data_IF_773411221940
#
_entry.id   IF_773411221940
#
_cell.length_a   1.000
_cell.length_b   1.000
_cell.length_c   1.000
_cell.angle_alpha   90.00
_cell.angle_beta   90.00
_cell.angle_gamma   90.00
#
_symmetry.space_group_name_H-M   'P 1'
#
loop_
_entity.id
_entity.type
_entity.pdbx_description
1 polymer ?
#
# COMPACT_ATOMS: atom_id res chain seq x y z
N UNK A 1 4.41 -11.21 58.60
CA UNK A 1 5.16 -10.18 58.73
C UNK A 1 5.16 -9.29 57.22
N UNK A 2 4.83 -8.03 57.11
CA UNK A 2 4.57 -7.00 56.11
C UNK A 2 4.04 -7.35 54.74
N UNK A 3 2.75 -7.28 54.48
CA UNK A 3 2.29 -6.09 54.21
C UNK A 3 2.08 -6.02 52.32
N UNK A 4 1.10 -6.01 52.20
CA UNK A 4 0.04 -5.40 51.55
C UNK A 4 0.47 -3.78 50.69
N UNK A 5 0.83 -3.76 48.99
CA UNK A 5 0.77 -2.69 48.42
C UNK A 5 0.05 -3.37 47.09
N UNK A 6 -1.52 -2.55 47.00
CA UNK A 6 -1.76 -2.83 45.77
C UNK A 6 -1.79 -1.50 45.02
N UNK A 7 -1.02 -1.51 43.41
CA UNK A 7 -2.46 -0.75 42.89
C UNK A 7 -2.45 -1.23 41.74
N UNK A 8 -3.46 -0.86 41.44
CA UNK A 8 -4.35 -1.28 39.94
C UNK A 8 -4.25 0.21 39.40
N UNK A 9 -3.59 -0.45 38.17
CA UNK A 9 -3.71 0.21 36.83
C UNK A 9 -4.58 -0.45 35.93
N UNK A 10 -5.78 0.76 36.25
CA UNK A 10 -6.92 0.40 35.39
C UNK A 10 -6.08 0.01 33.50
N UNK A 11 -5.81 -0.78 32.67
CA UNK A 11 -5.75 -0.52 31.50
C UNK A 11 -7.71 -0.15 31.13
N UNK A 12 -7.44 0.95 30.46
CA UNK A 12 -8.64 1.71 29.64
C UNK A 12 -8.89 1.17 28.31
N UNK A 13 -10.00 0.37 28.05
CA UNK A 13 -10.35 -0.16 26.98
C UNK A 13 -10.86 1.00 26.04
N UNK A 14 -10.37 1.04 25.08
CA UNK A 14 -10.95 1.78 23.69
C UNK A 14 -9.80 1.61 22.75
N UNK A 15 -9.76 0.59 21.93
CA UNK A 15 -9.64 0.28 19.71
C UNK A 15 -9.53 -0.79 20.05
N UNK A 16 -10.82 -1.39 19.50
CA UNK A 16 -10.92 -2.89 19.06
C UNK A 16 -11.13 -2.28 17.56
N UNK A 17 -9.86 -2.29 16.81
CA UNK A 17 -9.62 -2.72 15.60
C UNK A 17 -8.34 -3.65 15.06
N UNK A 18 -8.87 -4.63 15.35
CA UNK A 18 -7.92 -6.06 15.35
C UNK A 18 -8.48 -7.23 14.91
N UNK A 19 -9.08 -7.39 14.16
CA UNK A 19 -9.53 -8.77 13.48
C UNK A 19 -10.00 -8.28 11.98
N UNK A 20 -9.12 -8.67 11.02
CA UNK A 20 -9.05 -9.08 9.62
C UNK A 20 -7.25 -8.86 9.39
N UNK A 21 -6.53 -9.44 9.98
CA UNK A 21 -4.88 -9.77 9.47
C UNK A 21 -5.18 -11.51 8.80
N UNK A 22 -5.42 -11.69 7.77
CA UNK A 22 -5.65 -13.33 6.98
C UNK A 22 -4.35 -13.41 7.83
N UNK A 23 -4.57 -15.07 8.56
CA UNK A 23 -3.62 -15.90 9.12
C UNK A 23 -2.30 -15.84 8.99
N UNK A 24 -2.45 -15.74 7.61
CA UNK A 24 -0.84 -15.96 6.84
C UNK A 24 0.08 -14.20 6.80
N UNK A 25 -0.91 -13.00 6.89
CA UNK A 25 -0.51 -12.04 7.08
C UNK A 25 0.16 -12.34 8.48
N UNK A 26 -0.45 -12.53 9.85
CA UNK A 26 -0.12 -12.64 10.96
C UNK A 26 1.04 -13.96 11.28
N UNK A 27 0.85 -14.99 10.55
CA UNK A 27 1.95 -15.46 10.41
C UNK A 27 3.77 -14.83 9.65
N UNK A 28 3.49 -13.84 8.91
CA UNK A 28 4.42 -13.03 8.24
C UNK A 28 4.79 -12.05 8.95
N UNK A 29 3.82 -11.29 9.86
CA UNK A 29 3.84 -9.90 10.70
C UNK A 29 4.58 -11.17 11.92
N UNK A 30 4.75 -12.15 12.35
CA UNK A 30 5.05 -13.09 13.29
C UNK A 30 6.21 -13.88 13.24
N UNK A 31 6.61 -13.74 12.11
CA UNK A 31 8.15 -14.27 11.19
C UNK A 31 8.87 -13.63 11.78
N UNK A 32 9.26 -12.17 12.18
CA UNK A 32 9.98 -11.32 13.01
C UNK A 32 10.10 -11.73 14.10
N UNK A 33 8.77 -12.08 14.70
CA UNK A 33 9.18 -12.56 16.17
C UNK A 33 9.46 -14.28 16.27
N UNK A 34 9.15 -15.39 15.45
CA UNK A 34 9.48 -16.47 15.69
C UNK A 34 10.33 -16.90 15.08
N UNK A 35 11.36 -15.76 14.43
CA UNK A 35 13.35 -15.98 15.26
C UNK A 35 12.82 -14.63 16.59
N UNK A 36 13.32 -15.21 17.65
CA UNK A 36 13.63 -14.06 18.21
C UNK A 36 14.74 -13.45 18.20
N UNK A 37 14.50 -11.95 16.89
CA UNK A 37 15.25 -11.37 16.11
C UNK A 37 16.46 -10.70 16.96
N UNK A 38 16.63 -10.67 18.83
CA UNK A 38 17.62 -10.29 19.62
C UNK A 38 18.56 -11.21 20.01
N UNK A 39 17.99 -12.66 19.95
CA UNK A 39 18.63 -13.81 19.84
C UNK A 39 19.68 -14.36 19.13
N UNK A 40 19.24 -14.05 17.50
CA UNK A 40 19.96 -14.42 16.48
C UNK A 40 20.84 -13.30 16.02
N UNK A 41 19.78 -11.95 15.76
CA UNK A 41 20.50 -11.43 15.22
C UNK A 41 20.80 -10.90 13.48
N UNK A 42 19.41 -11.82 12.89
CA UNK A 42 19.13 -11.66 11.41
C UNK A 42 19.13 -10.79 10.94
N UNK A 43 19.74 -10.02 10.24
CA UNK A 43 19.42 -8.61 9.66
C UNK A 43 17.83 -8.97 8.55
N UNK A 44 16.94 -8.03 8.39
CA UNK A 44 16.37 -8.39 7.58
C UNK A 44 15.43 -6.92 6.64
N UNK A 45 15.39 -7.36 5.64
CA UNK A 45 14.85 -6.27 4.76
C UNK A 45 13.22 -6.57 4.70
N UNK A 46 11.92 -5.68 4.92
CA UNK A 46 10.83 -5.61 4.10
C UNK A 46 10.49 -4.46 3.07
N UNK A 47 10.01 -4.93 2.01
CA UNK A 47 9.42 -4.25 0.88
C UNK A 47 8.72 -3.12 1.62
N UNK A 48 9.07 -1.69 1.59
CA UNK A 48 7.70 -0.72 1.90
C UNK A 48 6.91 -0.36 1.06
N UNK A 49 6.65 -0.82 -0.03
CA UNK A 49 5.82 -0.62 -1.61
C UNK A 49 6.14 -1.87 -2.55
N UNK A 50 5.07 -2.54 -2.48
CA UNK A 50 4.64 -3.63 -3.29
C UNK A 50 4.66 -3.56 -4.62
N UNK A 51 4.78 -2.72 -5.03
CA UNK A 51 4.65 -2.32 -6.41
C UNK A 51 5.62 -1.55 -6.81
N UNK A 52 6.95 -1.75 -6.00
CA UNK A 52 8.04 -0.89 -6.69
C UNK A 52 9.24 -2.07 -6.39
N UNK A 53 10.08 -2.44 -7.42
CA UNK A 53 11.21 -3.60 -7.45
C UNK A 53 11.66 -3.64 -6.04
N UNK A 54 12.54 -4.84 -5.63
CA UNK A 54 13.40 -4.73 -4.58
C UNK A 54 14.49 -4.12 -4.72
N UNK A 55 14.96 -3.25 -3.95
CA UNK A 55 16.58 -2.33 -3.92
C UNK A 55 17.68 -3.18 -3.76
N UNK A 56 18.54 -3.44 -4.61
CA UNK A 56 19.73 -4.60 -4.29
C UNK A 56 20.40 -4.09 -3.04
N UNK A 57 20.99 -2.84 -2.70
CA UNK A 57 21.16 -1.84 -1.76
C UNK A 57 20.69 -2.24 -0.18
N UNK A 58 19.25 -2.79 -0.27
CA UNK A 58 18.35 -2.66 0.72
C UNK A 58 18.59 -4.03 0.70
N UNK A 59 18.11 -4.94 0.26
CA UNK A 59 18.44 -6.24 0.78
C UNK A 59 19.81 -6.57 0.66
N UNK A 60 20.80 -6.47 0.24
CA UNK A 60 22.35 -6.88 0.08
C UNK A 60 22.55 -7.86 1.88
N UNK A 61 23.02 -8.65 2.16
CA UNK A 61 23.50 -8.95 3.49
C UNK A 61 22.25 -9.20 4.09
N UNK A 62 20.89 -9.25 3.90
CA UNK A 62 20.04 -9.41 4.76
C UNK A 62 19.28 -10.80 4.09
N UNK A 63 18.08 -10.96 5.13
CA UNK A 63 16.95 -11.75 4.55
C UNK A 63 15.86 -10.70 4.01
N UNK A 64 15.35 -11.36 2.97
CA UNK A 64 14.49 -10.24 2.04
C UNK A 64 13.47 -10.71 2.83
N UNK A 65 12.31 -10.37 2.84
CA UNK A 65 10.92 -10.92 2.98
C UNK A 65 9.94 -9.40 1.89
N UNK A 66 9.31 -9.90 0.45
CA UNK A 66 8.83 -9.29 -0.43
C UNK A 66 7.59 -10.37 -0.85
N UNK A 67 6.56 -9.84 -1.40
CA UNK A 67 6.10 -10.79 -2.31
C UNK A 67 6.57 -11.60 -3.95
N UNK A 68 5.79 -12.48 -4.04
CA UNK A 68 6.26 -13.34 -5.02
C UNK A 68 6.57 -12.20 -5.89
N UNK A 69 5.08 -11.56 -6.78
CA UNK A 69 5.77 -11.00 -8.24
C UNK A 69 6.53 -9.51 -7.86
N UNK A 70 6.98 -8.87 -6.63
CA UNK A 70 8.29 -8.61 -6.44
C UNK A 70 9.81 -9.25 -6.82
N UNK A 71 9.47 -10.70 -6.37
CA UNK A 71 10.69 -11.36 -6.52
C UNK A 71 11.33 -11.72 -7.84
N UNK A 72 10.27 -11.29 -8.44
CA UNK A 72 10.05 -12.25 -9.99
C UNK A 72 11.46 -11.96 -10.63
N UNK A 73 12.14 -12.94 -11.10
CA UNK A 73 13.16 -12.55 -12.23
C UNK A 73 14.86 -12.61 -10.47
N UNK A 74 14.26 -12.83 -9.95
CA UNK A 74 15.96 -13.15 -8.72
C UNK A 74 15.84 -14.64 -8.54
N UNK A 75 16.82 -15.08 -7.78
CA UNK A 75 17.54 -16.32 -7.56
C UNK A 75 17.79 -15.96 -6.09
N UNK A 76 17.76 -16.63 -4.93
CA UNK A 76 18.68 -16.93 -3.75
C UNK A 76 19.20 -18.58 -3.49
N UNK A 77 20.18 -18.73 -2.84
CA UNK A 77 20.44 -19.91 -2.24
C UNK A 77 19.34 -20.87 -2.10
N UNK A 78 18.56 -20.19 -0.51
CA UNK A 78 17.41 -20.30 0.13
C UNK A 78 16.00 -19.49 0.28
N UNK A 79 15.27 -20.38 -0.36
CA UNK A 79 13.66 -19.32 -0.28
C UNK A 79 12.56 -20.03 0.73
N UNK A 80 12.10 -19.04 1.01
CA UNK A 80 11.52 -19.55 2.55
C UNK A 80 9.86 -18.89 1.94
N UNK A 81 8.83 -20.36 1.35
CA UNK A 81 7.52 -19.36 1.13
C UNK A 81 6.33 -19.90 2.11
N UNK A 82 5.49 -18.75 2.45
CA UNK A 82 4.78 -18.96 3.10
C UNK A 82 2.72 -19.09 2.19
N UNK A 83 1.51 -19.54 2.78
CA UNK A 83 0.46 -19.89 1.73
C UNK A 83 0.89 -20.73 0.53
N UNK A 84 1.55 -21.32 0.56
CA UNK A 84 1.24 -22.52 -0.71
C UNK A 84 0.48 -23.53 -0.54
N UNK A 85 -1.02 -23.53 -0.31
CA UNK A 85 -1.70 -23.98 0.11
C UNK A 85 -3.44 -23.43 -0.51
N UNK A 86 -4.08 -24.51 -0.10
CA UNK A 86 -5.47 -23.93 -0.81
C UNK A 86 -6.08 -22.77 -1.14
N UNK A 87 -5.82 -22.17 0.07
CA UNK A 87 -6.35 -20.41 0.33
C UNK A 87 -5.82 -19.93 -0.54
N UNK A 88 -4.79 -20.01 -1.15
CA UNK A 88 -4.38 -19.53 -2.74
C UNK A 88 -5.55 -19.16 -3.63
N UNK A 89 -6.53 -20.34 -3.70
CA UNK A 89 -8.01 -20.05 -4.81
C UNK A 89 -8.57 -19.60 -4.08
N UNK A 90 -8.70 -18.74 -2.88
CA UNK A 90 -9.89 -18.53 -2.50
C UNK A 90 -9.64 -17.30 -2.16
N UNK A 91 -8.58 -16.55 -2.37
CA UNK A 91 -7.73 -15.49 -1.69
C UNK A 91 -6.96 -14.66 -2.61
N UNK A 92 -6.53 -15.03 -3.69
CA UNK A 92 -5.61 -14.43 -4.88
C UNK A 92 -6.01 -15.00 -6.23
N UNK A 93 -5.78 -16.54 -6.61
CA UNK A 93 -5.96 -17.09 -7.88
C UNK A 93 -7.74 -17.33 -7.76
N UNK A 94 -8.88 -16.62 -7.98
CA UNK A 94 -10.43 -16.82 -8.05
C UNK A 94 -10.77 -17.31 -8.96
N UNK A 95 -9.81 -16.94 -10.38
CA UNK A 95 -10.40 -16.64 -11.52
C UNK A 95 -9.86 -17.90 -12.40
N UNK A 96 -8.96 -18.63 -11.44
CA UNK A 96 -7.83 -19.42 -12.13
C UNK A 96 -8.56 -21.08 -11.83
N UNK A 97 -8.26 -22.02 -12.63
CA UNK A 97 -8.33 -23.42 -12.81
C UNK A 97 -7.54 -23.70 -11.59
N UNK A 98 -7.96 -24.90 -10.60
CA UNK A 98 -7.14 -25.51 -9.48
C UNK A 98 -7.26 -27.45 -9.95
N UNK A 99 -7.02 -27.17 -11.17
CA UNK A 99 -6.34 -28.53 -11.90
C UNK A 99 -4.81 -28.58 -11.98
N UNK A 100 -4.52 -27.42 -12.33
CA UNK A 100 -3.09 -27.04 -12.38
C UNK A 100 -2.65 -26.25 -11.38
N UNK A 101 -0.55 -26.27 -11.47
CA UNK A 101 -0.09 -25.20 -11.00
C UNK A 101 -0.33 -24.21 -11.32
N UNK A 102 -0.75 -22.90 -10.76
CA UNK A 102 -0.53 -21.83 -10.92
C UNK A 102 0.64 -20.76 -11.59
N UNK A 103 0.80 -20.01 -12.26
CA UNK A 103 2.06 -19.29 -13.18
C UNK A 103 2.62 -18.55 -11.83
N UNK A 104 1.59 -18.19 -11.03
CA UNK A 104 2.45 -17.47 -9.54
C UNK A 104 3.39 -18.25 -8.72
N UNK A 105 2.32 -19.99 -8.36
CA UNK A 105 2.82 -20.42 -7.64
C UNK A 105 4.62 -20.96 -8.16
N UNK A 106 4.26 -21.50 -9.72
CA UNK A 106 5.32 -22.12 -10.09
C UNK A 106 6.49 -21.25 -9.85
N UNK A 107 6.15 -19.75 -10.67
CA UNK A 107 7.72 -19.05 -10.54
C UNK A 107 8.10 -19.25 -8.70
N UNK A 108 7.20 -18.40 -7.90
CA UNK A 108 7.68 -18.83 -6.63
C UNK A 108 8.28 -19.96 -6.26
N UNK A 109 7.70 -21.63 -6.23
CA UNK A 109 8.48 -22.57 -5.85
C UNK A 109 10.26 -22.77 -6.85
N UNK A 110 9.88 -21.80 -7.76
CA UNK A 110 11.61 -22.04 -9.07
C UNK A 110 12.75 -20.72 -8.78
N UNK A 111 11.95 -20.41 -7.21
CA UNK A 111 13.20 -19.01 -7.32
C UNK A 111 14.40 -19.11 -5.90
N UNK A 112 14.37 -20.38 -5.76
CA UNK A 112 15.25 -21.43 -5.14
C UNK A 112 16.47 -21.91 -5.56
N UNK A 113 17.70 -21.68 -5.46
CA UNK A 113 18.97 -22.30 -6.36
C UNK A 113 19.61 -23.59 -5.43
N UNK A 114 19.05 -23.07 -4.31
CA UNK A 114 19.95 -24.91 -3.19
C UNK A 114 19.33 -25.73 -2.13
N UNK A 115 18.02 -24.76 -1.64
CA UNK A 115 16.95 -25.35 -0.78
C UNK A 115 15.37 -24.54 -0.75
N UNK A 116 14.57 -25.10 -1.04
CA UNK A 116 13.44 -24.18 -1.04
C UNK A 116 13.13 -25.27 0.43
N UNK A 117 12.21 -24.03 1.38
CA UNK A 117 11.45 -24.18 2.49
C UNK A 117 9.77 -24.46 2.27
N UNK A 118 9.09 -24.67 2.47
CA UNK A 118 7.24 -24.76 2.53
C UNK A 118 7.11 -24.59 3.89
N UNK A 119 6.47 -23.55 4.28
CA UNK A 119 5.85 -23.52 6.00
C UNK A 119 4.01 -23.65 5.18
N UNK A 120 3.37 -24.71 5.90
CA UNK A 120 2.48 -24.91 5.94
C UNK A 120 1.39 -24.31 6.91
N UNK A 121 0.28 -23.70 7.19
CA UNK A 121 -1.05 -24.03 8.13
C UNK A 121 -1.24 -25.34 7.85
N UNK A 122 -1.39 -25.64 9.31
CA UNK A 122 -2.12 -27.22 9.33
C UNK A 122 -3.44 -26.94 9.57
N UNK A 123 -3.95 -25.76 9.66
CA UNK A 123 -5.27 -25.59 9.48
C UNK A 123 -5.96 -25.14 8.07
N UNK A 124 -5.22 -25.46 7.03
CA UNK A 124 -4.96 -25.11 5.25
C UNK A 124 -5.06 -26.99 4.78
N UNK A 125 -5.50 -27.01 3.62
CA UNK A 125 -5.56 -27.90 3.13
C UNK A 125 -4.04 -27.79 1.94
N UNK A 126 -3.73 -28.95 1.65
CA UNK A 126 -2.74 -28.79 0.37
C UNK A 126 -3.37 -28.46 -0.54
N UNK A 127 -2.73 -27.45 -1.88
CA UNK A 127 -2.74 -27.07 -2.79
C UNK A 127 -3.77 -28.76 -3.81
N UNK A 128 -4.55 -28.67 -4.57
CA UNK A 128 -5.86 -29.69 -5.02
C UNK A 128 -4.69 -30.26 -5.81
N UNK A 129 -3.48 -29.92 -6.55
CA UNK A 129 -2.63 -30.78 -7.64
C UNK A 129 -1.18 -31.37 -6.90
N UNK A 130 -1.14 -31.35 -5.43
CA UNK A 130 -0.30 -31.96 -4.97
C UNK A 130 -0.14 -33.01 -4.27
N UNK A 131 0.25 -33.82 -4.23
CA UNK A 131 0.69 -35.34 -3.59
C UNK A 131 1.22 -35.46 -2.69
N UNK A 132 0.02 -35.90 -1.13
CA UNK A 132 0.82 -35.95 -0.10
C UNK A 132 1.78 -36.50 -0.15
N UNK A 133 1.45 -37.70 -0.77
CA UNK A 133 2.50 -39.03 -0.50
C UNK A 133 3.98 -38.50 -1.48
N UNK A 134 3.82 -38.02 -2.69
CA UNK A 134 5.30 -37.68 -3.38
C UNK A 134 5.64 -36.50 -2.55
N UNK A 135 4.64 -35.60 -1.79
CA UNK A 135 5.60 -34.86 -0.60
C UNK A 135 6.50 -35.19 0.47
N UNK A 136 6.07 -36.61 0.79
CA UNK A 136 6.63 -37.31 1.92
C UNK A 136 7.95 -38.25 1.57
N UNK A 137 7.59 -38.13 0.06
CA UNK A 137 9.25 -39.02 -0.57
C UNK A 137 10.10 -38.09 -0.73
N UNK A 138 9.52 -36.98 -1.18
CA UNK A 138 10.61 -35.92 -2.51
C UNK A 138 11.43 -34.86 -1.27
N UNK A 139 10.50 -34.80 -0.21
CA UNK A 139 10.72 -33.53 0.93
C UNK A 139 11.00 -34.14 2.63
N UNK A 140 11.83 -33.30 2.99
CA UNK A 140 11.90 -33.50 4.48
C UNK A 140 10.64 -32.46 5.34
N UNK A 141 9.93 -33.72 5.60
CA UNK A 141 8.53 -32.81 6.55
C UNK A 141 8.68 -32.63 7.80
N UNK A 142 9.01 -31.85 8.47
CA UNK A 142 9.39 -31.45 10.25
C UNK A 142 7.72 -31.40 10.84
N UNK A 143 6.93 -31.58 11.26
CA UNK A 143 5.70 -31.14 12.34
C UNK A 143 6.26 -29.75 13.11
N UNK A 144 5.90 -28.92 13.73
CA UNK A 144 6.40 -27.51 14.42
C UNK A 144 5.11 -27.44 15.02
N UNK A 145 4.21 -28.16 15.17
CA UNK A 145 3.32 -28.24 16.32
C UNK A 145 3.22 -29.08 17.03
N UNK A 146 2.31 -29.09 18.34
CA UNK A 146 2.37 -30.17 19.14
C UNK A 146 1.18 -31.76 18.73
N UNK A 147 0.68 -31.35 16.97
CA UNK A 147 -0.45 -32.40 16.89
C UNK A 147 0.23 -32.91 16.14
N UNK A 148 0.51 -34.29 16.69
CA UNK A 148 0.74 -35.53 15.72
C UNK A 148 -0.41 -35.32 14.00
N UNK A 149 -1.05 -34.47 13.86
CA UNK A 149 -1.55 -34.54 12.83
C UNK A 149 -0.97 -34.88 11.10
N UNK A 150 -1.12 -35.69 10.59
CA UNK A 150 -0.68 -35.50 9.03
C UNK A 150 -0.95 -34.66 8.39
N UNK A 151 -0.31 -33.86 7.26
CA UNK A 151 -1.04 -33.26 6.76
C UNK A 151 -2.20 -33.57 5.85
N UNK A 152 -2.90 -32.18 5.58
CA UNK A 152 -4.77 -32.96 5.39
C UNK A 152 -4.51 -33.32 3.31
N UNK A 153 -5.67 -34.06 3.34
CA UNK A 153 -5.72 -34.89 2.05
C UNK A 153 -5.98 -33.37 1.01
N UNK A 154 -5.62 -32.92 -0.19
CA UNK A 154 -6.09 -31.83 -0.80
C UNK A 154 -7.33 -32.00 -1.16
N UNK A 155 -7.91 -31.09 -1.70
CA UNK A 155 -9.59 -30.95 -2.38
C UNK A 155 -9.22 -31.66 -4.06
N UNK A 156 -10.16 -32.27 -4.05
CA UNK A 156 -10.37 -32.47 -5.57
C UNK A 156 -10.01 -31.33 -7.07
N UNK A 157 -9.65 -31.99 -7.49
CA UNK A 157 -8.86 -30.91 -8.31
C UNK A 157 -10.55 -30.64 -9.45
N UNK A 158 -9.90 -29.40 -9.97
CA UNK A 158 -11.03 -29.32 -11.14
C UNK A 158 -12.41 -28.66 -10.17
N UNK A 159 -13.04 -28.18 -9.56
CA UNK A 159 -14.03 -27.56 -9.15
C UNK A 159 -14.23 -26.48 -9.71
N UNK A 160 -15.62 -26.34 -9.74
CA UNK A 160 -16.37 -25.27 -10.90
C UNK A 160 -15.96 -24.03 -10.13
N UNK A 161 -15.47 -23.18 -11.28
CA UNK A 161 -15.36 -21.71 -10.47
C UNK A 161 -16.36 -20.95 -9.82
N UNK A 162 -16.61 -20.61 -8.79
CA UNK A 162 -17.20 -19.57 -8.07
C UNK A 162 -17.02 -18.00 -8.75
N UNK A 163 -18.22 -18.13 -9.87
CA UNK A 163 -18.06 -16.67 -10.75
C UNK A 163 -19.33 -15.71 -9.80
N UNK A 164 -18.73 -15.00 -10.55
CA UNK A 164 -19.17 -13.56 -9.43
C UNK A 164 -18.51 -12.48 -8.56
N UNK A 165 -19.47 -11.85 -7.79
CA UNK A 165 -18.96 -10.64 -7.23
C UNK A 165 -18.96 -11.39 -5.65
N UNK A 166 -17.52 -11.42 -5.08
CA UNK A 166 -17.28 -11.53 -3.63
C UNK A 166 -16.79 -10.91 -2.47
N UNK A 167 -17.31 -9.84 -2.26
CA UNK A 167 -16.82 -8.82 -1.35
C UNK A 167 -16.20 -9.21 0.13
N UNK A 168 -14.69 -9.14 0.67
CA UNK A 168 -14.69 -8.90 1.88
C UNK A 168 -15.46 -8.25 3.12
N UNK A 169 -15.85 -8.89 3.84
CA UNK A 169 -16.56 -7.97 5.04
C UNK A 169 -16.21 -6.86 5.07
N UNK A 170 -15.03 -6.00 5.11
CA UNK A 170 -13.75 -5.05 4.95
C UNK A 170 -13.12 -5.10 4.45
N UNK A 171 -12.81 -3.83 3.62
CA UNK A 171 -11.68 -3.53 2.82
C UNK A 171 -10.65 -2.09 3.30
N UNK A 172 -9.87 -2.19 3.39
CA UNK A 172 -9.34 -0.63 4.03
C UNK A 172 -8.77 0.28 2.41
N UNK A 173 -9.35 1.41 2.17
CA UNK A 173 -8.96 2.11 0.98
C UNK A 173 -7.67 1.76 0.00
N UNK A 174 -6.88 1.67 0.96
CA UNK A 174 -5.77 1.70 0.13
C UNK A 174 -5.30 0.38 -0.43
N UNK A 175 -6.26 -0.74 0.15
CA UNK A 175 -6.16 -1.93 -0.28
C UNK A 175 -7.37 -2.47 -1.35
N UNK A 176 -8.56 -1.29 -1.59
CA UNK A 176 -9.17 -1.60 -2.69
C UNK A 176 -8.37 -1.38 -3.99
N UNK A 177 -7.31 -0.45 -4.07
CA UNK A 177 -7.13 -0.19 -5.34
C UNK A 177 -5.48 -0.59 -5.77
N UNK A 178 -4.92 -1.21 -4.54
CA UNK A 178 -4.09 -1.94 -5.19
C UNK A 178 -4.13 -3.38 -5.91
N UNK A 179 -2.86 -3.89 -6.70
CA UNK A 179 -2.94 -4.83 -7.78
C UNK A 179 -3.66 -4.78 -8.57
N UNK A 180 -4.23 -3.95 -8.99
CA UNK A 180 -5.23 -3.65 -10.13
C UNK A 180 -4.57 -3.16 -11.42
N UNK A 181 -4.33 -4.11 -12.58
CA UNK A 181 -3.75 -3.14 -13.79
C UNK A 181 -4.26 -1.84 -14.15
N UNK A 182 -3.34 -1.33 -14.63
CA UNK A 182 -3.45 0.09 -15.01
C UNK A 182 -4.80 0.61 -16.05
N UNK A 183 -5.01 -0.55 -16.73
CA UNK A 183 -5.65 -0.02 -18.18
C UNK A 183 -7.50 -0.40 -17.79
N UNK A 184 -7.75 -1.52 -17.09
CA UNK A 184 -9.15 -1.26 -16.71
C UNK A 184 -9.42 0.38 -15.37
N UNK A 185 -8.28 0.21 -14.49
CA UNK A 185 -8.49 1.76 -13.78
C UNK A 185 -8.58 3.11 -14.53
N UNK A 186 -7.55 3.12 -15.46
CA UNK A 186 -7.53 4.30 -16.82
C UNK A 186 -9.02 4.25 -17.64
N UNK A 187 -9.46 3.04 -17.87
CA UNK A 187 -11.03 2.90 -18.03
C UNK A 187 -11.62 3.57 -17.22
N UNK A 188 -11.96 3.46 -15.81
CA UNK A 188 -13.09 3.82 -14.82
C UNK A 188 -12.67 5.22 -14.52
N UNK A 189 -11.49 5.46 -14.42
CA UNK A 189 -11.02 7.05 -14.61
C UNK A 189 -11.58 7.94 -15.46
N UNK A 190 -10.98 7.42 -16.99
CA UNK A 190 -12.04 8.39 -17.76
C UNK A 190 -13.36 8.17 -17.81
N UNK A 191 -14.18 7.45 -17.68
CA UNK A 191 -15.80 7.27 -17.72
C UNK A 191 -15.99 8.48 -16.44
N UNK A 192 -15.66 8.04 -15.08
CA UNK A 192 -16.14 8.38 -13.77
C UNK A 192 -15.57 10.23 -13.14
N UNK A 193 -14.49 10.17 -14.01
CA UNK A 193 -13.46 11.88 -13.23
C UNK A 193 -13.41 12.40 -14.12
N UNK A 194 -12.96 14.08 -14.02
CA UNK A 194 -12.45 14.43 -15.36
C UNK A 194 -11.19 14.98 -13.95
N UNK A 195 -9.86 14.77 -14.45
CA UNK A 195 -9.21 15.01 -13.65
C UNK A 195 -8.15 16.96 -14.77
N UNK A 196 -8.27 17.25 -13.60
CA UNK A 196 -7.89 19.08 -14.15
C UNK A 196 -6.06 18.81 -13.55
N UNK A 197 -5.48 19.29 -14.49
CA UNK A 197 -3.84 19.70 -13.79
C UNK A 197 -3.51 21.12 -13.62
N UNK A 198 -3.75 21.32 -12.69
CA UNK A 198 -3.83 22.72 -11.73
C UNK A 198 -2.36 23.34 -12.03
N UNK A 199 -1.35 22.07 -11.82
CA UNK A 199 0.08 23.11 -11.51
C UNK A 199 0.56 21.29 -12.10
N UNK A 200 1.29 21.47 -13.22
CA UNK A 200 2.58 20.64 -13.35
C UNK A 200 3.74 20.14 -12.84
N UNK A 201 4.26 19.12 -12.44
CA UNK A 201 5.77 18.82 -11.76
C UNK A 201 6.68 20.06 -12.03
N UNK A 202 7.12 20.75 -11.36
CA UNK A 202 8.37 21.75 -11.48
C UNK A 202 9.22 20.96 -11.83
N UNK A 203 10.32 22.00 -12.50
CA UNK A 203 11.84 21.63 -13.08
C UNK A 203 12.33 20.58 -11.97
N UNK A 204 13.36 19.77 -12.34
CA UNK A 204 14.22 18.74 -11.93
C UNK A 204 15.10 19.33 -10.77
N UNK A 205 15.23 20.72 -11.30
CA UNK A 205 16.41 21.22 -10.18
C UNK A 205 15.62 21.85 -8.81
N UNK A 206 14.01 21.92 -9.17
CA UNK A 206 13.64 22.60 -8.01
C UNK A 206 13.10 21.19 -7.18
N UNK A 207 12.70 19.88 -7.68
CA UNK A 207 12.45 19.16 -6.78
C UNK A 207 12.94 19.01 -5.52
N UNK A 208 12.75 18.51 -4.42
CA UNK A 208 13.09 18.21 -3.07
C UNK A 208 13.81 16.65 -3.47
N UNK A 209 15.32 16.36 -3.40
CA UNK A 209 16.02 15.51 -3.38
C UNK A 209 16.31 15.10 -2.20
N UNK A 210 15.68 14.27 -1.24
CA UNK A 210 16.00 13.53 -0.06
C UNK A 210 15.61 12.31 -1.11
N UNK A 211 17.05 11.36 -0.05
CA UNK A 211 17.53 10.24 -0.26
C UNK A 211 16.25 9.16 0.06
N UNK A 212 15.63 8.28 -0.64
CA UNK A 212 14.54 7.17 -0.17
C UNK A 212 15.77 5.82 0.66
N UNK A 213 17.25 5.75 0.24
CA UNK A 213 17.62 4.69 0.82
C UNK A 213 18.88 5.51 2.00
N UNK A 214 19.08 4.89 3.03
CA UNK A 214 19.86 5.56 3.83
C UNK A 214 21.27 4.39 4.52
N UNK A 215 21.93 4.67 4.89
CA UNK A 215 22.88 3.56 5.33
C UNK A 215 22.61 3.76 6.98
N UNK A 216 22.29 2.01 7.34
CA UNK A 216 21.81 2.08 8.70
C UNK A 216 22.94 1.62 10.09
N UNK A 217 23.67 0.59 8.75
CA UNK A 217 25.20 0.21 9.73
C UNK A 217 26.27 -0.13 8.77
N UNK A 218 27.56 1.08 9.24
CA UNK A 218 28.17 1.83 8.34
C UNK A 218 29.39 0.67 8.36
N UNK A 219 29.52 0.07 9.48
CA UNK A 219 30.50 -1.74 9.66
C UNK A 219 29.82 -2.56 8.88
N UNK A 220 28.48 -3.09 8.66
CA UNK A 220 28.13 -3.79 7.81
C UNK A 220 28.05 -3.58 6.52
N UNK A 221 27.62 -2.28 6.39
CA UNK A 221 27.04 -1.94 5.54
C UNK A 221 25.74 -1.92 4.71
N UNK A 222 25.01 -2.08 5.49
CA UNK A 222 23.26 -2.38 5.93
C UNK A 222 22.72 -1.34 5.59
N UNK A 223 21.51 -0.91 4.33
CA UNK A 223 20.67 0.24 4.44
C UNK A 223 19.26 0.11 4.28
N UNK A 224 18.64 0.89 4.72
CA UNK A 224 17.09 0.92 4.85
C UNK A 224 16.45 1.79 4.09
N UNK A 225 15.22 1.50 3.53
CA UNK A 225 14.35 1.99 2.59
C UNK A 225 13.26 3.01 3.32
N UNK A 226 13.89 4.74 3.27
CA UNK A 226 12.90 5.44 4.20
C UNK A 226 11.91 6.65 2.99
N UNK A 227 11.74 6.10 1.73
CA UNK A 227 10.82 6.91 0.98
C UNK A 227 9.27 7.37 1.44
N UNK A 228 8.94 6.17 2.65
CA UNK A 228 7.50 5.91 3.30
C UNK A 228 7.84 7.40 4.34
N UNK A 229 9.22 7.16 5.11
CA UNK A 229 9.19 7.96 6.31
C UNK A 229 8.71 9.75 5.47
N UNK A 230 9.98 9.25 4.47
CA UNK A 230 9.92 10.91 4.32
C UNK A 230 8.67 11.85 3.51
N UNK A 231 7.31 10.91 3.53
CA UNK A 231 6.11 11.03 2.89
C UNK A 231 5.54 11.83 4.46
N UNK A 232 5.74 10.72 5.47
CA UNK A 232 4.88 11.07 6.52
C UNK A 232 5.40 12.28 7.39
N UNK A 233 6.81 12.20 7.77
CA UNK A 233 7.76 13.50 8.16
C UNK A 233 7.19 14.81 7.70
N UNK A 234 7.26 14.84 6.43
CA UNK A 234 6.99 16.25 5.49
C UNK A 234 4.93 16.25 5.88
N UNK A 235 3.86 15.59 5.88
CA UNK A 235 3.25 15.89 6.95
C UNK A 235 2.81 15.82 7.97
N UNK A 236 3.77 15.27 8.92
CA UNK A 236 3.73 15.71 10.66
C UNK A 236 4.55 17.10 11.02
N UNK A 237 5.24 17.30 10.45
CA UNK A 237 6.02 19.03 9.92
C UNK A 237 4.98 19.67 9.81
N UNK A 238 4.51 19.58 8.76
CA UNK A 238 3.19 20.61 8.32
C UNK A 238 2.53 20.99 9.73
N UNK A 239 1.93 19.71 9.95
CA UNK A 239 0.91 19.50 11.19
C UNK A 239 1.33 20.08 12.46
N UNK A 240 2.30 19.84 12.69
CA UNK A 240 3.13 20.52 14.01
C UNK A 240 3.17 22.09 14.10
N UNK A 241 3.87 22.54 12.70
CA UNK A 241 3.65 24.17 12.76
C UNK A 241 2.91 24.60 12.72
N UNK A 242 1.15 23.95 12.36
CA UNK A 242 0.04 24.72 11.97
C UNK A 242 -1.17 24.48 13.11
N UNK A 243 -0.63 22.90 13.59
CA UNK A 243 -1.96 22.88 14.78
C UNK A 243 -1.34 22.93 16.49
N UNK A 244 0.19 22.43 16.05
CA UNK A 244 0.90 22.07 16.99
C UNK A 244 0.33 20.60 17.98
N UNK A 245 -0.17 19.93 17.47
CA UNK A 245 -0.47 18.41 16.94
C UNK A 245 0.34 17.89 16.53
N UNK A 246 0.72 16.51 16.55
CA UNK A 246 1.16 15.22 15.83
C UNK A 246 0.27 14.18 15.68
N UNK A 247 -0.87 13.89 15.26
CA UNK A 247 -1.86 13.56 14.69
C UNK A 247 -1.28 12.16 13.66
N UNK A 248 -0.78 12.69 13.11
CA UNK A 248 -0.01 11.86 11.57
C UNK A 248 0.77 10.79 11.91
N UNK A 249 1.16 10.94 13.63
CA UNK A 249 2.54 9.98 14.14
C UNK A 249 1.93 9.58 15.10
N UNK A 250 0.65 10.31 15.45
CA UNK A 250 -0.34 9.12 16.49
C UNK A 250 0.55 9.56 18.21
N UNK A 251 1.12 10.88 18.37
CA UNK A 251 1.72 11.16 19.17
C UNK A 251 1.19 12.01 20.12
N UNK A 252 0.82 11.72 21.67
CA UNK A 252 0.15 12.15 22.78
C UNK A 252 0.54 14.00 22.53
N UNK A 253 0.05 14.82 23.36
CA UNK A 253 0.21 16.24 23.52
C UNK A 253 1.39 15.99 24.45
N UNK A 254 1.59 15.02 25.23
CA UNK A 254 2.41 15.06 26.78
C UNK A 254 3.92 14.97 26.34
N UNK A 255 4.15 14.43 25.22
CA UNK A 255 5.24 14.28 24.41
C UNK A 255 5.98 15.47 23.70
N UNK A 256 4.64 16.35 23.42
CA UNK A 256 5.23 17.18 22.46
C UNK A 256 6.08 18.43 23.24
N UNK A 257 6.19 17.84 24.72
CA UNK A 257 6.77 19.50 25.27
C UNK A 257 8.05 19.49 24.98
N UNK A 258 8.57 17.87 24.83
CA UNK A 258 10.34 17.43 24.97
C UNK A 258 10.74 17.47 23.29
N UNK A 259 9.56 18.48 22.67
CA UNK A 259 10.17 17.93 20.97
C UNK A 259 10.79 19.46 21.20
N UNK A 260 12.15 18.79 20.08
CA UNK A 260 13.42 19.92 20.06
C UNK A 260 12.91 20.82 19.19
N UNK A 261 13.41 22.04 19.53
CA UNK A 261 12.92 23.37 18.67
C UNK A 261 12.76 23.42 17.08
N UNK A 262 11.75 23.70 16.67
CA UNK A 262 10.68 23.60 15.67
C UNK A 262 12.50 24.08 14.02
N UNK A 263 12.16 23.13 12.93
CA UNK A 263 13.58 23.87 12.08
C UNK A 263 14.56 23.42 12.33
N UNK A 264 15.18 22.58 13.41
CA UNK A 264 16.62 22.76 13.81
C UNK A 264 16.84 20.91 13.43
N UNK A 265 17.94 20.35 13.27
CA UNK A 265 18.09 19.25 12.68
C UNK A 265 17.72 17.95 13.47
N UNK A 266 17.83 18.32 14.85
CA UNK A 266 17.59 17.73 16.34
C UNK A 266 15.48 17.59 16.25
N UNK A 267 15.10 18.53 15.36
CA UNK A 267 13.56 18.06 15.59
C UNK A 267 13.06 17.19 14.67
N UNK A 268 14.18 17.12 13.03
CA UNK A 268 14.25 16.49 11.94
C UNK A 268 14.32 15.50 12.16
N UNK A 269 15.31 15.02 12.68
CA UNK A 269 15.80 13.51 13.20
C UNK A 269 14.93 13.16 14.41
N UNK A 270 14.47 14.14 15.20
CA UNK A 270 13.42 13.25 15.94
C UNK A 270 12.55 12.64 15.18
N UNK A 271 11.33 13.63 14.43
CA UNK A 271 10.32 13.26 13.47
C UNK A 271 10.71 12.45 12.59
N UNK A 272 11.86 11.54 12.25
CA UNK A 272 12.24 10.73 10.89
C UNK A 272 12.33 9.30 11.99
N UNK A 273 12.57 9.61 13.35
CA UNK A 273 12.88 8.37 14.30
C UNK A 273 11.10 8.16 14.72
N UNK A 274 10.11 8.96 15.23
CA UNK A 274 9.23 9.00 15.86
C UNK A 274 8.53 8.23 14.24
N UNK A 275 8.54 8.90 13.29
CA UNK A 275 7.97 8.33 11.92
C UNK A 275 8.33 6.87 11.50
N UNK A 276 9.50 6.40 12.06
CA UNK A 276 10.26 5.21 11.62
C UNK A 276 9.64 4.28 12.84
N UNK A 277 8.97 4.47 14.38
CA UNK A 277 8.47 4.19 14.79
C UNK A 277 7.00 3.89 14.75
N UNK A 278 6.44 4.54 14.48
CA UNK A 278 5.06 5.25 14.23
C UNK A 278 5.07 4.02 13.03
N UNK A 279 5.64 3.60 12.23
CA UNK A 279 5.79 2.94 11.34
C UNK A 279 5.09 1.06 11.22
N UNK A 280 6.62 1.04 12.39
CA UNK A 280 6.89 -0.28 12.64
C UNK A 280 5.88 -0.88 13.61
N UNK A 281 5.29 0.42 14.44
CA UNK A 281 3.49 0.01 15.05
C UNK A 281 2.46 -0.29 14.47
N UNK A 282 2.48 0.58 13.47
CA UNK A 282 1.31 -0.20 12.60
C UNK A 282 1.14 -1.20 11.47
N UNK A 283 2.46 -1.20 11.42
CA UNK A 283 3.01 -2.60 10.34
C UNK A 283 3.42 -3.78 10.66
N UNK A 284 3.56 -3.71 12.30
CA UNK A 284 4.15 -4.87 13.25
C UNK A 284 5.64 -5.09 12.69
N UNK A 285 5.74 -4.63 11.89
CA UNK A 285 7.41 -5.13 11.25
C UNK A 285 8.70 -3.86 12.13
N UNK A 286 9.23 -4.97 12.97
CA UNK A 286 10.02 -4.07 13.91
C UNK A 286 11.66 -4.10 13.01
N UNK A 287 11.81 -4.98 11.98
CA UNK A 287 13.57 -5.06 11.70
C UNK A 287 13.58 -3.44 11.41
N UNK A 288 13.01 -2.63 10.55
CA UNK A 288 13.61 -1.74 10.13
C UNK A 288 14.17 -0.48 11.56
N UNK A 289 12.98 -0.57 12.53
CA UNK A 289 13.61 0.05 13.70
C UNK A 289 14.71 -0.19 14.27
N UNK A 290 14.81 -1.71 14.49
CA UNK A 290 15.72 -2.69 15.55
C UNK A 290 17.41 -1.83 14.50
N UNK A 291 17.17 -2.19 13.24
CA UNK A 291 18.14 -1.82 12.63
C UNK A 291 18.62 -0.41 12.31
N UNK A 292 17.68 0.12 12.50
CA UNK A 292 18.23 2.07 12.80
C UNK A 292 18.06 2.46 14.09
N UNK A 293 18.17 1.32 15.45
CA UNK A 293 18.53 1.74 16.39
C UNK A 293 19.47 2.53 17.31
N UNK A 294 20.90 2.92 16.66
CA UNK A 294 22.02 3.55 16.46
C UNK A 294 22.17 4.87 15.62
N UNK A 295 21.20 4.85 14.76
CA UNK A 295 21.18 5.37 13.18
C UNK A 295 20.97 7.12 14.04
N UNK A 296 21.66 7.94 13.30
CA UNK A 296 21.10 9.73 13.74
C UNK A 296 20.27 9.75 13.40
N UNK A 297 19.42 9.11 11.94
CA UNK A 297 18.04 10.23 11.73
C UNK A 297 18.66 11.24 11.05
N UNK A 298 19.84 11.49 10.46
CA UNK A 298 19.75 13.25 9.58
C UNK A 298 20.02 13.23 8.46
N UNK A 299 19.30 12.34 7.10
CA UNK A 299 19.37 12.32 6.01
C UNK A 299 18.58 13.20 5.38
N UNK A 300 17.46 14.05 6.13
CA UNK A 300 16.92 15.22 5.51
C UNK A 300 17.20 16.75 6.27
N UNK A 301 17.52 17.29 5.34
CA UNK A 301 17.73 18.41 5.54
C UNK A 301 16.88 19.86 6.34
N UNK A 302 17.08 20.29 6.90
CA UNK A 302 16.13 21.51 7.26
C UNK A 302 15.77 22.21 5.78
N UNK A 303 16.54 22.64 4.83
CA UNK A 303 16.25 23.83 3.95
C UNK A 303 14.53 22.56 3.35
N UNK A 304 15.47 21.69 3.20
CA UNK A 304 14.46 20.84 2.49
C UNK A 304 12.72 20.39 3.12
N UNK A 305 13.09 19.89 4.57
CA UNK A 305 11.54 20.03 4.97
C UNK A 305 10.90 21.29 4.92
N UNK A 306 11.89 22.46 5.43
CA UNK A 306 11.07 23.78 5.22
C UNK A 306 10.66 24.30 4.05
N UNK A 307 11.14 23.71 2.94
CA UNK A 307 10.35 23.67 1.42
C UNK A 307 9.23 23.52 1.47
N UNK A 308 9.22 21.83 1.64
CA UNK A 308 7.97 20.69 1.73
C UNK A 308 6.54 22.03 2.51
N UNK A 309 7.25 22.22 3.92
CA UNK A 309 5.98 22.39 4.65
C UNK A 309 5.37 23.66 3.85
N UNK A 310 6.74 24.44 3.49
CA UNK A 310 5.99 25.70 2.90
C UNK A 310 5.21 25.76 1.75
N UNK A 311 5.54 24.58 0.71
CA UNK A 311 4.62 23.98 -0.48
C UNK A 311 2.92 23.73 -0.14
N UNK A 312 2.86 22.56 0.89
CA UNK A 312 1.74 22.41 1.67
C UNK A 312 0.82 23.75 2.21
N UNK A 313 1.70 24.41 3.33
CA UNK A 313 1.20 26.35 3.47
C UNK A 313 0.74 26.58 2.30
N UNK A 314 1.59 27.03 1.24
CA UNK A 314 0.93 27.94 0.22
C UNK A 314 0.01 26.93 -0.39
N UNK A 315 -0.67 26.03 -0.36
CA UNK A 315 -1.59 25.18 -1.29
C UNK A 315 -2.91 25.34 -0.01
N UNK A 316 -2.65 25.31 0.88
CA UNK A 316 -3.71 25.74 1.87
C UNK A 316 -4.11 26.56 3.19
N UNK A 317 -2.87 27.50 2.58
CA UNK A 317 -3.06 29.09 2.97
C UNK A 317 -2.76 29.08 4.80
N UNK A 318 -2.73 30.41 5.31
CA UNK A 318 -2.07 31.13 6.32
C UNK A 318 -3.32 30.93 7.36
N UNK A 319 -4.16 29.45 7.55
CA UNK A 319 -4.87 29.32 8.53
C UNK A 319 -6.55 29.83 8.98
N UNK A 320 -6.77 30.14 7.41
CA UNK A 320 -8.15 30.29 7.35
C UNK A 320 -9.20 29.78 7.51
N UNK A 321 -8.82 28.37 7.13
CA UNK A 321 -9.59 27.24 7.25
C UNK A 321 -9.13 26.16 8.33
N UNK A 322 -10.34 25.59 8.87
CA UNK A 322 -10.04 24.75 9.79
C UNK A 322 -9.60 23.55 9.14
N UNK A 323 -8.34 22.83 9.46
CA UNK A 323 -7.56 22.03 8.78
C UNK A 323 -7.43 21.01 9.68
N UNK A 324 -7.87 19.85 9.58
CA UNK A 324 -7.63 18.52 10.38
C UNK A 324 -6.94 17.15 9.16
N UNK A 325 -6.18 17.05 10.09
CA UNK A 325 -5.15 16.09 9.41
C UNK A 325 -5.69 14.38 10.23
N UNK A 326 -5.49 13.17 9.38
CA UNK A 326 -5.07 11.62 9.75
C UNK A 326 -6.62 11.29 9.95
N UNK A 327 -7.77 12.00 9.20
CA UNK A 327 -9.49 12.13 8.91
C UNK A 327 -9.93 10.68 8.54
N UNK A 328 -10.47 10.14 9.71
CA UNK A 328 -10.95 8.65 9.80
C UNK A 328 -12.09 8.50 8.92
N UNK A 329 -12.22 7.60 7.85
CA UNK A 329 -13.58 7.32 6.58
C UNK A 329 -13.73 6.02 6.80
N UNK A 330 -14.55 5.91 6.60
CA UNK A 330 -15.39 4.65 7.49
C UNK A 330 -16.88 4.65 6.53
N UNK A 331 -17.50 3.68 5.72
CA UNK A 331 -18.51 3.40 5.63
C UNK A 331 -18.94 2.28 4.88
N UNK A 332 -20.42 1.45 5.10
CA UNK A 332 -21.07 0.18 4.58
C UNK A 332 -21.44 1.11 3.04
N UNK A 333 -20.57 -0.27 2.30
CA UNK A 333 -20.32 0.09 0.87
C UNK A 333 -21.34 -1.62 0.47
N UNK A 334 -22.86 -1.27 -0.65
CA UNK A 334 -23.44 -2.39 -1.63
C UNK A 334 -23.00 -2.22 -2.46
N UNK A 335 -23.03 -3.51 -3.08
CA UNK A 335 -22.84 -3.58 -4.53
C UNK A 335 -23.64 -5.17 -4.91
N UNK A 336 -24.86 -4.80 -5.19
CA UNK A 336 -25.47 -5.98 -5.69
C UNK A 336 -26.08 -6.44 -4.19
N UNK A 337 -26.29 -7.69 -4.33
CA UNK A 337 -26.71 -8.17 -2.93
C UNK A 337 -25.47 -8.63 -1.77
N UNK A 338 -24.14 -8.05 -2.18
CA UNK A 338 -22.86 -7.98 -1.64
C UNK A 338 -22.95 -6.69 -0.56
N UNK A 339 -22.13 -6.70 0.52
CA UNK A 339 -21.67 -5.75 1.11
C UNK A 339 -20.67 -6.08 2.08
N UNK A 340 -19.66 -4.66 1.76
CA UNK A 340 -18.36 -4.70 2.31
C UNK A 340 -18.54 -3.20 3.42
N UNK A 341 -17.41 -3.42 4.18
CA UNK A 341 -17.17 -2.21 4.99
C UNK A 341 -15.62 -1.30 4.30
N UNK A 342 -15.84 -0.37 3.70
CA UNK A 342 -14.87 0.63 3.46
C UNK A 342 -14.16 1.23 4.24
N UNK A 343 -13.00 1.61 4.86
CA UNK A 343 -12.10 2.09 5.69
C UNK A 343 -10.58 2.68 5.39
N UNK A 344 -10.11 3.69 5.84
CA UNK A 344 -9.13 4.19 5.89
C UNK A 344 -8.94 5.76 6.88
N UNK A 345 -8.03 6.72 6.44
CA UNK A 345 -7.51 7.30 6.79
C UNK A 345 -6.95 8.79 5.71
N UNK A 346 -7.79 9.90 5.71
CA UNK A 346 -7.79 10.65 4.32
C UNK A 346 -6.70 11.74 5.23
N UNK A 347 -5.76 12.15 4.46
CA UNK A 347 -3.75 12.81 5.32
C UNK A 347 -4.86 14.32 5.44
N UNK A 348 -5.67 15.06 4.67
CA UNK A 348 -6.03 16.63 5.05
C UNK A 348 -7.18 16.68 4.77
N UNK A 349 -7.93 17.15 5.42
CA UNK A 349 -9.28 17.73 5.28
C UNK A 349 -9.88 19.50 5.85
N UNK A 350 -9.68 19.83 4.92
CA UNK A 350 -9.54 21.35 5.34
C UNK A 350 -10.82 22.12 4.80
N UNK A 351 -11.78 22.58 5.88
CA UNK A 351 -12.87 22.84 6.18
C UNK A 351 -12.89 24.81 5.77
N UNK A 352 -13.92 25.03 5.04
CA UNK A 352 -13.70 26.77 4.80
C UNK A 352 -14.85 27.69 5.79
N UNK A 353 -13.78 28.70 6.12
CA UNK A 353 -14.54 29.67 6.83
C UNK A 353 -16.35 29.90 6.66
N UNK A 354 -17.24 29.75 7.46
CA UNK A 354 -18.42 30.69 7.29
C UNK A 354 -18.71 31.59 6.46
N UNK A 355 -18.88 31.80 5.30
CA UNK A 355 -18.58 33.40 4.75
C UNK A 355 -20.19 33.89 5.53
N UNK A 356 -19.64 35.29 5.58
CA UNK A 356 -20.25 36.04 5.91
C UNK A 356 -21.09 36.65 4.48
N UNK A 357 -22.25 36.85 4.00
CA UNK A 357 -23.07 37.78 2.83
C UNK A 357 -22.35 37.76 1.76
N UNK A 358 -21.30 36.79 1.14
CA UNK A 358 -21.23 36.90 -0.38
C UNK A 358 -21.03 35.09 -0.92
N UNK A 359 -22.33 35.00 -2.01
CA UNK A 359 -22.45 33.77 -2.61
C UNK A 359 -21.57 32.83 -3.14
N UNK A 360 -20.35 33.06 -2.62
CA UNK A 360 -19.49 31.67 -3.16
C UNK A 360 -18.75 30.98 -1.92
N UNK A 361 -19.64 30.16 -1.98
CA UNK A 361 -18.99 29.35 -0.08
C UNK A 361 -17.84 28.45 -0.24
N UNK A 362 -16.58 28.70 -0.16
CA UNK A 362 -15.34 27.87 -0.95
C UNK A 362 -15.88 26.09 -0.14
N UNK A 363 -16.00 25.25 -0.99
CA UNK A 363 -16.25 23.88 -0.35
C UNK A 363 -15.19 23.11 0.18
N UNK A 364 -15.45 22.51 1.36
CA UNK A 364 -14.54 21.79 2.75
C UNK A 364 -14.07 20.52 1.21
N UNK A 365 -12.76 20.58 1.42
CA UNK A 365 -12.15 20.18 0.20
C UNK A 365 -10.78 18.75 1.15
N UNK A 366 -10.78 17.53 0.58
CA UNK A 366 -9.96 16.87 0.42
C UNK A 366 -8.52 17.12 0.35
N UNK A 367 -7.68 16.36 0.76
CA UNK A 367 -6.23 16.49 0.51
C UNK A 367 -5.39 15.71 0.45
N UNK A 368 -5.24 14.55 -0.89
CA UNK A 368 -4.07 13.79 -0.70
C UNK A 368 -2.80 13.88 -1.15
N UNK A 369 -1.58 13.44 0.47
CA UNK A 369 -0.71 14.11 -0.04
C UNK A 369 0.29 13.06 -0.18
N UNK A 370 1.44 13.23 -1.34
CA UNK A 370 2.15 12.18 -1.73
C UNK A 370 3.50 13.24 -1.96
N UNK A 371 3.99 12.07 -1.71
CA UNK A 371 6.20 12.41 -1.56
C UNK A 371 6.10 11.05 -2.66
N UNK A 372 6.39 11.55 -3.86
CA UNK A 372 6.56 9.92 -4.39
C UNK A 372 7.29 10.75 -6.23
N UNK A 373 7.98 9.87 -6.98
CA UNK A 373 8.21 10.10 -7.95
C UNK A 373 7.22 10.91 -8.87
N UNK A 374 6.23 10.69 -9.25
CA UNK A 374 4.90 10.86 -10.26
C UNK A 374 3.76 9.81 -9.27
N UNK A 375 2.20 11.05 -9.61
CA UNK A 375 1.19 10.20 -9.31
C UNK A 375 0.84 9.41 -10.60
N UNK A 376 -0.01 8.61 -9.85
CA UNK A 376 -0.69 7.21 -9.88
C UNK A 376 -2.00 7.40 -10.52
N UNK A 377 -2.74 6.35 -10.80
CA UNK A 377 -4.25 6.09 -10.83
C UNK A 377 -4.73 5.93 -9.54
N UNK A 378 -3.96 4.79 -8.86
CA UNK A 378 -4.20 4.74 -7.33
C UNK A 378 -4.31 5.81 -6.34
N UNK A 379 -3.74 6.88 -6.47
CA UNK A 379 -3.70 7.58 -6.01
C UNK A 379 -5.20 9.01 -6.48
N UNK A 380 -5.54 8.63 -7.26
CA UNK A 380 -6.35 9.32 -8.04
C UNK A 380 -7.57 8.41 -6.88
N UNK A 381 -7.55 7.39 -7.21
CA UNK A 381 -8.94 6.48 -6.81
C UNK A 381 -8.74 6.60 -5.07
N UNK A 382 -7.72 6.23 -4.90
CA UNK A 382 -7.59 6.82 -2.93
C UNK A 382 -8.38 7.89 -2.65
N UNK A 383 -7.79 9.16 -3.26
CA UNK A 383 -8.34 10.49 -2.59
C UNK A 383 -9.93 10.45 -3.14
N UNK A 384 -10.36 9.63 -4.50
CA UNK A 384 -11.83 10.43 -4.42
C UNK A 384 -12.46 9.23 -3.47
N UNK A 385 -12.33 7.94 -3.24
CA UNK A 385 -12.85 7.17 -2.20
C UNK A 385 -12.97 7.71 -1.15
N UNK A 386 -12.04 8.15 -0.15
CA UNK A 386 -12.20 9.21 0.59
C UNK A 386 -13.20 10.65 0.58
N UNK A 387 -13.26 11.06 -0.06
CA UNK A 387 -13.93 12.17 -0.64
C UNK A 387 -15.12 11.72 -0.66
N UNK A 388 -16.20 10.38 -0.83
CA UNK A 388 -17.07 9.29 -0.48
C UNK A 388 -17.76 9.53 0.39
N UNK A 389 -16.70 8.32 1.08
CA UNK A 389 -16.33 8.42 2.24
C UNK A 389 -16.94 9.52 3.33
N UNK A 390 -16.12 10.50 2.75
CA UNK A 390 -16.38 11.47 3.44
C UNK A 390 -17.64 12.95 3.13
N UNK A 391 -18.26 12.63 1.91
CA UNK A 391 -19.35 13.59 1.86
C UNK A 391 -18.96 14.83 1.51
N UNK A 392 -17.22 14.94 0.74
CA UNK A 392 -16.65 16.04 0.28
C UNK A 392 -16.60 15.87 -1.28
N UNK A 393 -17.12 17.27 -1.95
CA UNK A 393 -17.16 17.44 -3.27
C UNK A 393 -15.99 17.99 -3.62
N UNK A 394 -14.82 18.80 -3.10
CA UNK A 394 -13.76 19.38 -3.53
C UNK A 394 -12.23 18.22 -3.50
N UNK A 395 -11.86 17.43 -4.32
CA UNK A 395 -10.71 16.60 -4.43
C UNK A 395 -9.78 17.34 -4.56
N UNK A 396 -8.33 17.08 -3.88
CA UNK A 396 -7.62 17.59 -3.85
C UNK A 396 -6.31 16.64 -4.19
N UNK A 397 -5.19 16.07 -4.93
CA UNK A 397 -3.97 15.42 -4.95
C UNK A 397 -3.21 16.40 -5.31
N UNK A 398 -2.16 15.89 -3.98
CA UNK A 398 -1.11 16.61 -4.16
C UNK A 398 0.30 16.35 -4.05
N UNK A 399 1.60 16.05 -4.91
CA UNK A 399 3.00 15.76 -4.91
C UNK A 399 3.60 16.95 -4.43
N UNK A 400 4.19 16.93 -3.06
CA UNK A 400 4.83 17.98 -2.56
C UNK A 400 6.75 17.65 -2.82
N UNK A 401 6.70 16.95 -3.40
CA UNK A 401 8.27 16.23 -3.86
C UNK A 401 8.37 17.48 -5.08
N UNK A 402 7.62 17.44 -5.99
CA UNK A 402 7.68 18.47 -6.99
C UNK A 402 6.65 19.61 -7.58
N UNK A 403 6.01 19.30 -6.42
CA UNK A 403 4.90 20.85 -7.06
C UNK A 403 3.60 20.14 -7.32
N UNK A 404 3.51 19.00 -7.86
CA UNK A 404 2.67 18.65 -9.48
C UNK A 404 0.89 18.56 -8.56
N UNK A 405 0.49 19.31 -8.91
CA UNK A 405 -0.95 19.39 -7.95
C UNK A 405 -2.36 19.42 -9.09
N UNK A 406 -3.23 18.17 -9.00
CA UNK A 406 -4.12 18.05 -9.61
C UNK A 406 -5.66 18.46 -8.73
N UNK A 407 -6.66 18.39 -9.51
CA UNK A 407 -8.43 18.94 -9.08
C UNK A 407 -8.98 17.60 -9.77
N UNK A 408 -9.37 17.04 -9.23
CA UNK A 408 -10.29 15.55 -9.58
C UNK A 408 -12.09 15.89 -9.43
N UNK A 409 -12.42 16.31 -10.32
CA UNK A 409 -13.87 16.44 -10.68
C UNK A 409 -14.73 15.31 -10.98
N UNK A 410 -15.46 14.46 -10.07
CA UNK A 410 -16.26 13.58 -10.16
C UNK A 410 -17.51 13.93 -10.85
N UNK A 411 -17.97 13.28 -12.14
CA UNK A 411 -19.13 13.23 -12.88
C UNK A 411 -20.18 13.34 -12.40
N UNK A 412 -21.55 13.86 -12.44
CA UNK A 412 -22.30 13.55 -11.20
C UNK A 412 -22.18 13.46 -9.97
N UNK A 413 -21.10 14.25 -8.71
CA UNK A 413 -20.73 14.28 -7.67
C UNK A 413 -20.31 13.03 -7.34
N UNK A 414 -20.94 13.08 -5.97
CA UNK A 414 -21.18 11.79 -5.40
C UNK A 414 -21.51 10.64 -5.56
N UNK A 415 -22.66 10.60 -7.01
CA UNK A 415 -22.72 9.39 -7.41
C UNK A 415 -21.73 8.90 -8.38
N UNK A 416 -20.95 9.78 -9.13
CA UNK A 416 -20.05 9.07 -10.25
C UNK A 416 -18.59 9.02 -9.27
N UNK A 417 -18.56 9.70 -8.22
CA UNK A 417 -17.76 8.39 -6.71
C UNK A 417 -18.31 7.56 -6.41
N UNK A 418 -19.20 7.61 -6.65
CA UNK A 418 -19.90 5.68 -5.98
C UNK A 418 -20.00 4.77 -7.31
N UNK A 419 -20.70 5.50 -8.23
CA UNK A 419 -19.47 4.25 -9.64
C UNK A 419 -19.03 3.91 -9.76
N UNK A 420 -17.62 5.06 -9.56
CA UNK A 420 -16.12 4.32 -9.30
C UNK A 420 -16.11 3.44 -8.55
N UNK A 421 -16.00 3.44 -7.14
CA UNK A 421 -16.05 2.43 -6.12
C UNK A 421 -16.77 1.56 -6.50
N UNK A 422 -17.47 1.46 -7.23
CA UNK A 422 -18.58 0.17 -7.28
C UNK A 422 -17.77 -0.72 -8.72
N UNK A 423 -17.18 0.14 -9.61
CA UNK A 423 -16.50 -0.27 -10.62
C UNK A 423 -15.10 -0.88 -10.15
N UNK A 424 -14.59 -0.22 -9.13
CA UNK A 424 -13.04 -0.76 -9.12
C UNK A 424 -13.17 -2.05 -8.11
N UNK A 425 -14.58 -2.41 -7.57
CA UNK A 425 -15.04 -3.34 -6.48
C UNK A 425 -15.15 -4.53 -7.57
N UNK A 426 -16.02 -4.49 -8.61
CA UNK A 426 -16.25 -4.99 -9.06
C UNK A 426 -14.88 -5.63 -10.29
N UNK A 427 -14.32 -4.57 -10.39
CA UNK A 427 -12.38 -5.18 -11.37
C UNK A 427 -11.79 -6.15 -10.22
N UNK A 428 -12.04 -5.95 -9.13
CA UNK A 428 -11.04 -6.29 -8.12
C UNK A 428 -11.37 -7.89 -7.66
N UNK A 429 -12.98 -7.72 -7.67
CA UNK A 429 -13.36 -9.04 -6.70
C UNK A 429 -14.74 -9.49 -7.57
N UNK A 430 -14.61 -9.85 -8.81
CA UNK A 430 -15.84 -10.46 -9.37
C UNK A 430 -14.65 -11.36 -10.37
N UNK A 431 -15.10 -12.67 -10.03
CA UNK A 431 -14.66 -13.88 -10.72
C UNK A 431 -15.38 -13.82 -11.95
N UNK A 432 -14.35 -13.90 -13.16
CA UNK A 432 -14.78 -13.68 -14.59
C UNK A 432 -14.58 -15.01 -15.42
N UNK A 433 -13.76 -16.14 -14.81
CA UNK A 433 -13.11 -17.36 -15.60
C UNK A 433 -11.90 -16.71 -16.19
N UNK A 434 -11.20 -17.93 -16.26
CA UNK A 434 -10.03 -17.27 -17.58
C UNK A 434 -10.16 -17.29 -19.07
N UNK A 435 -10.22 -16.38 -19.39
CA UNK A 435 -10.32 -16.51 -21.18
C UNK A 435 -9.65 -16.95 -21.71
N UNK A 436 -10.18 -18.00 -22.81
CA UNK A 436 -9.64 -19.24 -23.06
C UNK A 436 -8.15 -19.01 -24.36
N UNK A 437 -7.29 -20.00 -24.68
CA UNK A 437 -6.28 -19.57 -26.06
C UNK A 437 -7.16 -18.81 -27.06
N UNK A 438 -8.29 -19.38 -27.28
CA UNK A 438 -8.62 -19.10 -28.56
C UNK A 438 -9.62 -17.72 -28.28
N UNK A 439 -9.82 -17.05 -26.90
CA UNK A 439 -10.46 -16.20 -27.29
C UNK A 439 -9.24 -15.06 -26.90
N UNK A 440 -8.37 -15.54 -26.17
CA UNK A 440 -6.75 -14.83 -26.32
C UNK A 440 -6.68 -14.01 -27.53
N UNK A 441 -5.99 -15.23 -28.41
CA UNK A 441 -5.73 -15.45 -29.77
C UNK A 441 -6.57 -14.27 -30.80
N UNK A 442 -7.65 -14.37 -30.61
CA UNK A 442 -9.13 -13.33 -31.01
C UNK A 442 -8.42 -12.00 -31.20
N UNK A 443 -8.63 -11.93 -29.71
CA UNK A 443 -7.97 -9.95 -28.79
C UNK A 443 -6.99 -9.84 -29.30
N UNK A 444 -5.61 -10.80 -29.61
CA UNK A 444 -4.93 -10.13 -30.05
C UNK A 444 -4.42 -10.00 -31.57
N UNK A 445 -5.17 -10.99 -32.44
CA UNK A 445 -5.59 -10.72 -33.87
C UNK A 445 -6.54 -9.06 -33.86
N UNK A 446 -7.66 -8.95 -33.04
CA UNK A 446 -8.15 -7.62 -33.11
C UNK A 446 -7.19 -6.31 -32.89
N UNK A 447 -6.20 -6.25 -31.50
CA UNK A 447 -5.28 -5.41 -31.63
C UNK A 447 -4.37 -5.61 -32.38
N UNK A 448 -3.88 -6.84 -33.17
CA UNK A 448 -2.86 -5.52 -34.49
C UNK A 448 -3.55 -5.39 -35.38
N UNK A 449 -4.88 -5.90 -35.88
CA UNK A 449 -5.62 -5.18 -36.81
C UNK A 449 -6.04 -3.90 -36.53
N UNK A 450 -6.14 -2.99 -35.24
CA UNK A 450 -6.61 -1.96 -35.10
C UNK A 450 -5.40 -0.76 -34.78
N UNK A 451 -4.26 -1.49 -34.32
CA UNK A 451 -3.08 -1.28 -34.70
C UNK A 451 -2.56 -0.41 -36.25
N UNK A 452 -2.70 -1.68 -36.91
CA UNK A 452 -2.48 -1.54 -38.43
C UNK A 452 -3.38 -0.51 -38.85
N UNK A 453 -4.18 -0.09 -38.84
CA UNK A 453 -5.49 0.72 -39.07
C UNK A 453 -5.09 2.27 -38.76
N UNK A 454 -4.11 2.16 -37.41
CA UNK A 454 -4.20 3.63 -37.15
C UNK A 454 -2.21 3.90 -37.86
N UNK A 455 -1.68 3.36 -38.18
CA UNK A 455 -0.10 3.25 -39.07
C UNK A 455 -0.74 3.83 -40.12
N UNK A 456 -1.83 3.07 -41.07
CA UNK A 456 -2.17 3.61 -42.40
C UNK A 456 -3.05 4.96 -42.54
N UNK A 457 -3.89 5.47 -41.18
CA UNK A 457 -4.28 6.40 -40.82
C UNK A 457 -3.39 8.15 -41.22
N UNK A 458 -2.40 7.36 -40.13
CA UNK A 458 -0.97 8.21 -39.91
C UNK A 458 0.37 7.90 -41.28
N UNK A 459 -0.09 6.97 -41.88
CA UNK A 459 0.13 7.59 -43.59
C UNK A 459 -0.37 8.25 -44.11
N UNK A 460 -1.40 8.20 -44.26
CA UNK A 460 -2.44 9.13 -44.72
C UNK A 460 -2.51 10.50 -44.70
N UNK A 461 -2.19 10.74 -43.18
CA UNK A 461 -2.06 12.10 -42.81
C UNK A 461 -0.99 13.00 -43.21
N UNK A 462 0.01 12.31 -43.23
CA UNK A 462 1.78 12.61 -43.89
C UNK A 462 1.77 12.49 -45.35
N UNK A 463 0.94 12.06 -46.21
CA UNK A 463 1.09 11.98 -47.57
C UNK A 463 -0.13 13.36 -48.01
N UNK A 464 -1.47 13.24 -47.12
CA UNK A 464 -1.60 14.94 -47.04
C UNK A 464 -1.21 16.40 -46.68
N UNK A 465 0.10 15.90 -46.05
CA UNK A 465 1.06 17.01 -45.58
C UNK A 465 2.02 17.58 -46.50
N UNK A 466 2.41 17.03 -47.62
CA UNK A 466 3.25 17.32 -48.91
C UNK A 466 2.45 17.95 -50.12
N UNK A 467 1.21 18.41 -49.96
CA UNK A 467 0.55 19.00 -50.80
C UNK A 467 0.00 20.10 -50.37
N UNK A 468 0.36 20.95 -50.32
CA UNK A 468 0.03 22.38 -49.86
C UNK A 468 1.26 23.15 -50.10
#
# INVERSE_FOLDING_TARGET
>A
MISKYSTQTQVNQKCRCSHILDVETEMIVRLPHIFKLRKYRIPIAISTNDEVALDDRVTYGKTCVSTIHQFKGSERHLVILFGIDSSFFENFGRDISNDRCPNEIFVALTRAGKQLVLVHDESKKLMPFMSREDLYETAEVVNMTNNLAKLSVPNPTGQPLHLGLALPASIPVRDMVRHIQDEPLQGIITRELCIQKLSPPLPKQEHINIPNVVLSDPRKRFYEAVSDINGLVTVAAFEHSTTGTLNTLKIDQSLIEAIPPIGSTQYISWLCRYACEYEAGISGYLPRKNQMENHAFDWMMPRDLALARNRIQGELGDGTANIRFEVNAEQTFSVDDNETRLQGQADIVAVAPPSGNSGSRSADSIWEIKFVSHLSNSHVLQACTYAYLLGLTRIMLYNVRDGEKWEIIPHDGQEGLRRMIESVLRVKYTTTGQMNDKEFIDMCAKVMLEVSSLDDSRKQISLAGCNA
#
